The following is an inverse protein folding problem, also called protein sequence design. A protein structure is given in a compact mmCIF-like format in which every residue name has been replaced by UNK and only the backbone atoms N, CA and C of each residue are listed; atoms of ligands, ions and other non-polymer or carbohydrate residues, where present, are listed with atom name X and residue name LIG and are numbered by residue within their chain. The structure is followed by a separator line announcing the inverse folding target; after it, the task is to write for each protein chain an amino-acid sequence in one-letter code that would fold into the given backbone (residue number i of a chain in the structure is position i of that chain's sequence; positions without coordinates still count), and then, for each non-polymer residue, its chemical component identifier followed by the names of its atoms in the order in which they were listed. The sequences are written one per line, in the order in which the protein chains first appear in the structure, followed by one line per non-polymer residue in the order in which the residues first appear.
data_IF_275843879979
#
_entry.id   IF_275843879979
#
_cell.length_a   1.000
_cell.length_b   1.000
_cell.length_c   1.000
_cell.angle_alpha   90.00
_cell.angle_beta   90.00
_cell.angle_gamma   90.00
#
_symmetry.space_group_name_H-M   'P 1'
#
loop_
_entity.id
_entity.type
_entity.pdbx_description
1 polymer ?
#
# COMPACT_ATOMS: atom_id res chain seq x y z
N UNK A 1 -35.89 11.51 -47.08
CA UNK A 1 -36.13 11.53 -45.83
C UNK A 1 -35.11 10.48 -45.35
N UNK A 2 -34.03 10.54 -44.78
CA UNK A 2 -33.91 9.39 -43.86
C UNK A 2 -33.17 9.88 -42.44
N UNK A 3 -33.92 10.11 -41.23
CA UNK A 3 -33.53 10.57 -40.07
C UNK A 3 -32.54 9.76 -39.53
N UNK A 4 -31.08 9.85 -39.23
CA UNK A 4 -30.10 8.51 -38.79
C UNK A 4 -30.17 9.25 -37.16
N UNK A 5 -31.06 8.27 -36.55
CA UNK A 5 -31.35 8.32 -35.32
C UNK A 5 -29.85 8.04 -34.04
N UNK A 6 -29.04 9.45 -34.15
CA UNK A 6 -27.97 9.32 -32.91
C UNK A 6 -28.70 9.56 -31.56
N UNK A 7 -28.86 8.21 -31.24
CA UNK A 7 -29.58 7.79 -29.98
C UNK A 7 -29.22 6.53 -28.94
N UNK A 8 -28.55 6.38 -27.82
CA UNK A 8 -28.31 4.86 -27.47
C UNK A 8 -27.25 4.09 -27.21
N UNK A 9 -25.95 4.90 -27.21
CA UNK A 9 -24.86 3.79 -26.12
C UNK A 9 -24.46 4.49 -25.23
N UNK A 10 -25.21 4.83 -23.82
CA UNK A 10 -24.27 6.19 -22.98
C UNK A 10 -25.02 6.24 -21.92
N UNK A 11 -25.54 5.31 -21.18
CA UNK A 11 -26.11 4.99 -19.50
C UNK A 11 -25.38 3.49 -19.09
N UNK A 12 -25.50 2.99 -19.81
CA UNK A 12 -24.87 1.49 -19.03
C UNK A 12 -22.90 1.33 -19.07
N UNK A 13 -22.72 2.26 -19.74
CA UNK A 13 -21.10 2.80 -19.22
C UNK A 13 -20.49 3.26 -18.10
N UNK A 14 -22.03 4.33 -17.76
CA UNK A 14 -21.40 4.73 -16.58
C UNK A 14 -21.84 4.17 -15.20
N UNK A 15 -22.87 2.81 -15.79
CA UNK A 15 -23.51 2.44 -14.31
C UNK A 15 -22.53 1.51 -13.79
N UNK A 16 -22.04 0.88 -14.78
CA UNK A 16 -20.93 -0.09 -15.10
C UNK A 16 -19.29 0.37 -14.26
N UNK A 17 -18.53 1.49 -14.73
CA UNK A 17 -17.65 2.12 -14.19
C UNK A 17 -18.33 2.51 -12.54
N UNK A 18 -19.44 3.16 -12.51
CA UNK A 18 -19.74 3.37 -10.98
C UNK A 18 -19.41 1.97 -10.07
N UNK A 19 -20.22 1.02 -10.92
CA UNK A 19 -20.12 -0.48 -9.65
C UNK A 19 -18.53 -0.70 -9.60
N UNK A 20 -17.73 -0.87 -10.73
CA UNK A 20 -16.22 -1.10 -10.71
C UNK A 20 -15.63 -0.32 -9.55
N UNK A 21 -15.88 1.11 -9.91
CA UNK A 21 -15.57 2.39 -8.80
C UNK A 21 -15.99 1.84 -7.68
N UNK A 22 -17.21 1.34 -6.99
CA UNK A 22 -17.73 1.54 -5.93
C UNK A 22 -16.95 -0.54 -5.15
N UNK A 23 -16.70 -1.75 -5.92
CA UNK A 23 -16.06 -2.32 -5.66
C UNK A 23 -14.30 -2.20 -5.39
N UNK A 24 -13.68 -1.56 -6.25
CA UNK A 24 -12.32 -1.15 -5.87
C UNK A 24 -12.35 0.02 -4.91
N UNK A 25 -13.29 0.64 -4.20
CA UNK A 25 -13.10 1.37 -3.03
C UNK A 25 -13.60 0.32 -2.09
N UNK A 26 -14.57 -0.51 -2.26
CA UNK A 26 -14.64 -1.14 -1.15
C UNK A 26 -13.39 -2.59 -0.76
N UNK A 27 -13.31 -3.03 -1.78
CA UNK A 27 -11.64 -3.61 -1.83
C UNK A 27 -10.69 -2.56 -1.14
N UNK A 28 -10.45 -1.57 -1.36
CA UNK A 28 -8.76 -0.87 -0.92
C UNK A 28 -9.72 -0.55 0.38
N UNK A 29 -10.68 -0.71 1.25
CA UNK A 29 -10.88 -0.26 2.27
C UNK A 29 -11.07 -1.49 3.00
N UNK A 30 -10.88 -2.81 2.71
CA UNK A 30 -10.52 -4.33 3.25
C UNK A 30 -9.11 -4.29 3.43
N UNK A 31 -8.54 -4.11 2.53
CA UNK A 31 -7.02 -4.04 1.83
C UNK A 31 -6.56 -3.20 3.47
N UNK A 32 -6.71 -2.02 3.69
CA UNK A 32 -6.27 -1.00 4.81
C UNK A 32 -6.54 -1.45 5.63
N UNK A 33 -7.95 -2.00 6.12
CA UNK A 33 -8.47 -3.09 7.61
C UNK A 33 -7.45 -3.70 7.71
N UNK A 34 -7.35 -4.84 7.06
CA UNK A 34 -6.56 -6.29 7.21
C UNK A 34 -4.84 -5.80 7.37
N UNK A 35 -4.08 -4.57 6.63
CA UNK A 35 -3.16 -4.37 7.60
C UNK A 35 -3.48 -3.38 8.41
N UNK A 36 -4.16 -2.75 8.70
CA UNK A 36 -4.07 -2.26 10.14
C UNK A 36 -4.09 -3.41 11.34
N UNK A 37 -5.18 -4.26 10.96
CA UNK A 37 -5.44 -5.45 11.83
C UNK A 37 -3.75 -6.43 12.05
N UNK A 38 -3.28 -6.36 10.74
CA UNK A 38 -1.96 -7.65 10.71
C UNK A 38 -0.73 -6.32 11.55
N UNK A 39 -0.90 -5.42 11.52
CA UNK A 39 0.21 -4.51 12.02
C UNK A 39 0.29 -4.07 13.57
N UNK A 40 -1.05 -4.45 13.76
CA UNK A 40 -1.25 -4.02 15.47
C UNK A 40 -0.92 -5.78 15.79
N UNK A 41 -1.19 -6.48 15.34
CA UNK A 41 -0.64 -8.15 16.04
C UNK A 41 0.63 -8.37 15.89
N UNK A 42 1.27 -7.70 14.80
CA UNK A 42 2.69 -8.13 14.47
C UNK A 42 2.85 -7.53 14.95
N UNK A 43 3.28 -6.21 15.17
CA UNK A 43 3.67 -5.36 15.69
C UNK A 43 3.65 -3.96 16.83
N UNK A 44 2.32 -4.49 17.36
CA UNK A 44 1.84 -3.76 18.24
C UNK A 44 1.66 -2.27 17.82
N UNK A 45 1.52 -1.64 16.43
CA UNK A 45 1.54 -0.18 15.94
C UNK A 45 0.15 -0.36 14.65
N UNK A 46 0.30 0.57 14.72
CA UNK A 46 -1.28 0.81 13.71
C UNK A 46 -0.23 0.58 12.00
N UNK A 47 -0.58 0.21 10.96
CA UNK A 47 -0.24 0.34 9.25
C UNK A 47 0.40 1.71 9.26
N UNK A 48 -0.35 2.55 9.50
CA UNK A 48 0.64 3.91 9.33
C UNK A 48 1.08 4.60 10.07
N UNK A 49 2.31 5.24 10.12
CA UNK A 49 2.96 5.41 8.62
C UNK A 49 4.42 4.22 7.95
N UNK A 50 4.07 3.01 9.26
CA UNK A 50 5.20 2.05 9.00
C UNK A 50 5.22 1.23 7.44
N UNK A 51 4.01 1.08 7.13
CA UNK A 51 3.94 0.24 5.92
C UNK A 51 3.95 0.99 4.91
N UNK A 52 3.72 2.38 4.74
CA UNK A 52 4.31 3.36 3.32
C UNK A 52 5.88 3.11 3.10
N UNK A 53 6.45 3.48 5.01
CA UNK A 53 8.01 2.92 4.48
C UNK A 53 8.10 2.13 4.40
N UNK A 54 7.92 0.65 4.63
CA UNK A 54 8.40 -0.37 4.03
C UNK A 54 8.30 -0.40 2.76
N UNK A 55 6.58 -0.12 2.34
CA UNK A 55 6.50 0.05 0.46
C UNK A 55 7.30 1.05 0.18
N UNK A 56 7.90 2.14 0.92
CA UNK A 56 9.12 3.05 -0.22
C UNK A 56 10.15 1.57 -0.66
N UNK A 57 10.08 1.34 0.68
CA UNK A 57 11.70 0.33 0.84
C UNK A 57 11.81 -0.59 -0.04
N UNK A 58 10.77 -1.37 -0.57
CA UNK A 58 10.33 -2.75 -1.07
C UNK A 58 10.51 -1.95 -2.43
N UNK A 59 9.68 -0.95 -3.16
CA UNK A 59 10.16 -0.40 -4.17
C UNK A 59 11.78 0.16 -4.34
N UNK A 60 12.91 0.19 -3.69
CA UNK A 60 13.75 0.37 -3.48
C UNK A 60 15.26 -0.30 -3.14
N UNK A 61 14.36 -1.66 -3.95
CA UNK A 61 15.37 -2.68 -3.67
C UNK A 61 15.93 -3.33 -2.18
N UNK A 62 14.50 -3.32 -1.34
CA UNK A 62 14.27 -3.65 0.32
C UNK A 62 15.35 -2.92 0.78
N UNK A 63 15.63 -1.62 0.44
CA UNK A 63 16.82 -0.49 0.94
C UNK A 63 16.09 0.70 1.49
N UNK A 64 15.58 0.75 2.66
CA UNK A 64 14.82 2.04 3.07
C UNK A 64 16.09 3.36 3.48
N UNK A 65 16.64 4.29 3.11
CA UNK A 65 17.38 5.10 3.50
C UNK A 65 16.11 6.93 3.96
N UNK A 66 16.93 7.11 5.26
CA UNK A 66 16.17 8.85 5.54
C UNK A 66 15.31 9.64 4.37
N UNK A 67 16.43 9.93 3.59
CA UNK A 67 16.37 10.45 2.43
C UNK A 67 15.09 10.06 1.77
N UNK A 68 14.80 8.64 1.18
CA UNK A 68 13.86 7.89 0.31
C UNK A 68 12.46 8.34 1.11
N UNK A 69 12.67 8.20 2.47
CA UNK A 69 11.61 8.50 3.35
C UNK A 69 11.02 9.33 3.10
N UNK A 70 11.92 10.83 3.84
CA UNK A 70 11.72 12.25 3.22
C UNK A 70 11.01 12.35 1.62
N UNK A 71 11.66 12.30 1.08
CA UNK A 71 11.10 12.70 -0.42
C UNK A 71 10.08 11.95 -0.69
N UNK A 72 9.45 10.89 -0.59
CA UNK A 72 8.51 10.10 -1.15
C UNK A 72 6.96 10.42 -0.20
N UNK A 73 7.52 10.20 1.05
CA UNK A 73 6.35 10.49 1.84
C UNK A 73 6.31 11.82 2.87
N UNK A 74 6.98 13.14 2.53
CA UNK A 74 7.20 14.23 2.87
C UNK A 74 7.28 14.30 3.77
N UNK A 75 8.02 13.73 5.29
CA UNK A 75 8.34 13.77 6.05
C UNK A 75 9.47 14.88 6.11
N UNK A 76 9.71 15.20 7.63
CA UNK A 76 10.91 16.03 8.11
C UNK A 76 11.73 14.75 8.21
N UNK A 77 13.01 15.53 8.07
CA UNK A 77 14.15 14.35 8.66
C UNK A 77 13.51 13.97 9.96
N UNK A 78 13.40 14.75 10.83
CA UNK A 78 13.88 13.81 12.50
C UNK A 78 12.21 13.30 12.66
N UNK A 79 11.08 13.17 11.83
CA UNK A 79 10.16 12.35 11.60
C UNK A 79 10.41 11.10 11.27
N UNK A 80 11.39 11.15 10.00
CA UNK A 80 11.51 10.17 9.28
C UNK A 80 12.92 8.87 9.85
N UNK A 81 13.42 10.27 11.02
CA UNK A 81 14.47 9.54 11.60
C UNK A 81 13.17 8.95 13.46
N UNK A 82 12.63 9.31 13.93
CA UNK A 82 11.90 8.21 14.58
C UNK A 82 11.43 7.61 13.93
N UNK A 83 10.47 7.72 12.93
CA UNK A 83 9.70 6.31 12.33
C UNK A 83 10.69 5.03 12.18
N UNK A 84 12.04 5.41 11.83
CA UNK A 84 12.69 4.50 11.48
C UNK A 84 13.63 3.63 12.43
N UNK A 85 13.94 4.59 13.32
CA UNK A 85 14.33 3.82 15.00
C UNK A 85 13.07 3.08 15.71
N UNK A 86 11.58 3.55 15.07
CA UNK A 86 10.53 2.78 15.96
C UNK A 86 10.67 1.27 15.15
N UNK A 87 11.21 1.50 13.46
CA UNK A 87 11.06 0.38 12.95
C UNK A 87 12.36 -0.92 13.12
N UNK A 88 13.19 -0.17 13.71
CA UNK A 88 14.44 -1.51 14.19
C UNK A 88 13.70 -1.49 15.22
N UNK A 89 13.42 -1.13 16.40
CA UNK A 89 12.98 -1.70 17.82
C UNK A 89 11.99 -2.43 17.79
N UNK A 90 11.12 -2.46 16.60
CA UNK A 90 10.14 -3.85 16.29
C UNK A 90 10.62 -4.68 15.22
N UNK A 91 11.82 -4.76 14.72
CA UNK A 91 12.40 -6.03 14.22
C UNK A 91 12.07 -5.65 12.55
N UNK A 92 11.56 -4.67 12.39
CA UNK A 92 10.87 -4.65 10.61
C UNK A 92 12.40 -4.10 9.74
N UNK A 93 13.05 -3.54 10.39
CA UNK A 93 14.09 -3.33 9.80
C UNK A 93 15.85 -3.63 10.81
N UNK A 94 16.60 -3.29 9.79
CA UNK A 94 18.26 -3.16 10.22
C UNK A 94 19.03 -2.01 10.02
N UNK A 95 19.41 -1.60 11.16
CA UNK A 95 20.76 -0.65 10.74
C UNK A 95 22.00 -1.02 10.26
N UNK A 96 22.09 -0.97 8.93
CA UNK A 96 23.34 -1.02 8.04
C UNK A 96 23.98 -0.39 7.20
N UNK A 97 24.35 0.94 8.51
CA UNK A 97 25.23 2.15 8.20
C UNK A 97 25.13 3.19 6.53
N UNK A 98 24.83 3.05 5.78
CA UNK A 98 24.66 3.59 4.62
C UNK A 98 22.20 3.59 4.53
N UNK A 99 22.10 2.76 5.40
CA UNK A 99 20.78 3.11 5.25
C UNK A 99 19.50 1.56 5.95
N UNK A 100 18.75 1.01 5.95
CA UNK A 100 17.71 0.38 6.66
C UNK A 100 17.04 -1.04 6.19
N UNK A 101 17.87 -1.84 5.58
CA UNK A 101 17.24 -2.88 5.01
C UNK A 101 16.35 -3.23 6.04
N UNK A 102 14.84 -4.11 4.97
CA UNK A 102 14.02 -4.90 5.16
C UNK A 102 14.77 -6.06 5.90
N UNK A 103 14.23 -6.50 7.18
CA UNK A 103 14.19 -7.77 7.94
C UNK A 103 12.78 -8.82 7.03
N UNK A 104 13.22 -9.94 7.35
CA UNK A 104 12.19 -11.18 7.71
C UNK A 104 11.28 -11.14 7.87
N UNK A 105 11.07 -9.89 9.08
CA UNK A 105 9.97 -10.18 9.93
C UNK A 105 9.13 -8.90 8.87
N UNK A 106 9.62 -8.06 8.71
CA UNK A 106 9.20 -6.61 7.59
C UNK A 106 8.11 -7.33 6.05
N UNK A 107 9.39 -7.99 5.63
CA UNK A 107 8.95 -8.49 4.32
C UNK A 107 7.73 -9.46 4.47
N UNK A 108 7.56 -10.49 5.68
CA UNK A 108 6.52 -11.29 5.98
C UNK A 108 5.35 -9.95 6.07
N UNK A 109 5.05 -9.20 6.76
CA UNK A 109 3.68 -8.24 6.47
C UNK A 109 3.87 -7.63 5.29
N UNK A 110 4.57 -7.31 4.06
CA UNK A 110 4.31 -7.11 3.12
C UNK A 110 3.78 -8.18 2.63
N UNK A 111 4.63 -9.57 2.35
CA UNK A 111 3.82 -10.38 1.87
C UNK A 111 2.04 -11.11 1.80
N UNK A 112 2.32 -10.90 3.65
CA UNK A 112 0.45 -10.83 4.01
C UNK A 112 -0.54 -10.26 3.70
N UNK A 113 -0.11 -9.23 3.33
CA UNK A 113 -0.82 -7.70 2.80
C UNK A 113 -1.10 -8.31 1.24
N UNK A 114 -0.05 -8.33 0.23
CA UNK A 114 -0.13 -8.86 -0.90
C UNK A 114 -0.99 -10.28 -0.90
N UNK A 115 -0.55 -11.48 -0.34
CA UNK A 115 -1.36 -12.24 -0.45
C UNK A 115 -2.80 -12.22 -0.32
N UNK A 116 -3.18 -11.61 0.87
CA UNK A 116 -4.94 -11.35 1.69
C UNK A 116 -5.17 -10.82 -0.20
N UNK A 117 -4.66 -9.67 -0.74
CA UNK A 117 -5.34 -9.07 -1.97
C UNK A 117 -4.78 -10.06 -3.48
N UNK A 118 -4.08 -11.12 -3.41
CA UNK A 118 -3.69 -11.99 -4.71
C UNK A 118 -4.61 -13.39 -4.66
N UNK A 119 -5.46 -13.52 -3.07
CA UNK A 119 -6.12 -14.60 -3.08
C UNK A 119 -7.40 -14.20 -3.28
N UNK A 120 -8.12 -13.07 -3.71
CA UNK A 120 -9.10 -12.84 -4.13
C UNK A 120 -9.43 -11.80 -4.96
N UNK A 121 -8.77 -10.58 -5.40
CA UNK A 121 -9.52 -9.72 -6.15
C UNK A 121 -8.98 -8.22 -6.83
N UNK A 122 -7.55 -8.98 -7.81
CA UNK A 122 -7.07 -8.25 -8.71
C UNK A 122 -6.89 -8.30 -10.09
N UNK A 123 -7.90 -9.58 -10.60
CA UNK A 123 -8.09 -10.24 -11.94
C UNK A 123 -9.44 -9.21 -12.53
N UNK A 124 -8.72 -8.23 -12.81
CA UNK A 124 -9.64 -7.15 -13.61
C UNK A 124 -8.75 -6.60 -14.91
N UNK A 125 -7.68 -7.37 -15.42
CA UNK A 125 -6.90 -6.99 -16.76
C UNK A 125 -6.82 -8.39 -17.29
N UNK A 126 -8.17 -9.00 -18.34
CA UNK A 126 -7.38 -9.75 -18.82
C UNK A 126 -8.93 -9.91 -20.02
#
# INVERSE_FOLDING_TARGET
MSDGDTGDRQPDNLLQRQEQNGFFLERLMLTRRNADRLFLEVFGLTAYPYLDILLVGWANRNRITVRCVMDQLQFSVELANRYLAIMVDRKMVKIDGIGFPIRKKGQAALDAIFKSDRADHFSILE
#
